data_IF_108068209799
#
_entry.id   IF_108068209799
#
_cell.length_a   1.000
_cell.length_b   1.000
_cell.length_c   1.000
_cell.angle_alpha   90.00
_cell.angle_beta   90.00
_cell.angle_gamma   90.00
#
_symmetry.space_group_name_H-M   'P 1'
#
loop_
_entity.id
_entity.type
_entity.pdbx_description
1 polymer ?
#
# COMPACT_ATOMS: atom_id res chain seq x y z
N UNK A 1 -5.25 22.36 -21.52
CA UNK A 1 -5.84 22.96 -20.43
C UNK A 1 -7.14 22.47 -19.83
N UNK A 2 -7.59 21.52 -20.59
CA UNK A 2 -8.49 20.43 -19.20
C UNK A 2 -8.44 19.59 -18.56
N UNK A 3 -6.75 19.39 -18.57
CA UNK A 3 -6.34 18.38 -17.10
C UNK A 3 -5.86 19.32 -15.79
N UNK A 4 -5.73 21.15 -16.42
CA UNK A 4 -5.14 21.58 -15.30
C UNK A 4 -6.28 22.05 -14.10
N UNK A 5 -7.46 22.20 -14.40
CA UNK A 5 -8.50 22.45 -13.66
C UNK A 5 -8.75 21.09 -12.54
N UNK A 6 -8.71 20.39 -12.82
CA UNK A 6 -8.78 19.50 -11.63
C UNK A 6 -8.10 19.44 -10.81
N UNK A 7 -6.77 19.72 -11.17
CA UNK A 7 -5.58 20.11 -9.84
C UNK A 7 -5.13 20.87 -9.29
N UNK A 8 -6.30 21.94 -9.38
CA UNK A 8 -5.86 23.44 -8.57
C UNK A 8 -7.32 23.33 -7.63
N UNK A 9 -7.84 22.47 -7.34
CA UNK A 9 -9.59 22.33 -6.91
C UNK A 9 -9.87 21.79 -5.43
N UNK A 10 -8.74 20.89 -5.57
CA UNK A 10 -8.80 19.95 -4.11
C UNK A 10 -7.91 20.36 -3.64
N UNK A 11 -6.65 21.03 -3.58
CA UNK A 11 -5.64 21.65 -2.65
C UNK A 11 -5.24 22.01 -2.03
N UNK A 12 -7.01 22.86 -1.42
CA UNK A 12 -6.87 23.67 -0.28
C UNK A 12 -7.99 22.71 0.71
N UNK A 13 -7.56 22.47 1.87
CA UNK A 13 -8.28 21.64 2.62
C UNK A 13 -9.44 22.53 3.40
N UNK A 14 -10.38 22.59 2.55
CA UNK A 14 -12.37 22.62 2.80
C UNK A 14 -12.86 21.92 2.97
N UNK A 15 -13.09 20.90 3.48
CA UNK A 15 -13.67 19.77 3.79
C UNK A 15 -14.80 20.91 5.01
N UNK A 16 -15.04 22.10 5.18
CA UNK A 16 -16.13 22.46 5.61
C UNK A 16 -17.37 22.38 4.95
N UNK A 17 -18.16 21.37 5.36
CA UNK A 17 -19.43 22.17 5.33
C UNK A 17 -19.97 22.26 3.57
N UNK A 18 -19.73 21.43 2.52
CA UNK A 18 -20.54 21.13 1.29
C UNK A 18 -22.09 19.97 2.27
N UNK A 19 -23.00 20.49 2.28
CA UNK A 19 -23.73 19.60 2.26
C UNK A 19 -24.08 19.02 1.09
N UNK A 20 -23.03 17.61 1.42
CA UNK A 20 -23.30 16.66 -0.15
C UNK A 20 -24.95 16.32 0.29
N UNK A 21 -25.44 16.67 -0.84
CA UNK A 21 -26.70 16.17 -1.08
C UNK A 21 -26.73 14.54 -1.16
N UNK A 22 -26.87 13.79 -0.16
CA UNK A 22 -26.65 12.54 0.05
C UNK A 22 -27.06 11.48 -1.18
N UNK A 23 -25.93 11.44 -2.34
CA UNK A 23 -26.37 10.71 -3.18
C UNK A 23 -26.43 9.34 -3.01
N UNK A 24 -28.02 9.24 -3.17
CA UNK A 24 -28.94 8.01 -2.80
C UNK A 24 -28.64 6.75 -3.53
N UNK A 25 -27.89 6.16 -4.33
CA UNK A 25 -27.91 5.51 -5.15
C UNK A 25 -27.38 4.03 -3.96
N UNK A 26 -28.01 3.08 -3.98
CA UNK A 26 -27.68 1.92 -3.00
C UNK A 26 -26.02 1.34 -3.93
N UNK A 27 -25.39 1.40 -5.37
CA UNK A 27 -24.79 1.04 -5.94
C UNK A 27 -23.27 2.26 -5.07
N UNK A 28 -23.34 3.22 -5.06
CA UNK A 28 -22.71 4.19 -4.92
C UNK A 28 -22.47 4.49 -3.18
N UNK A 29 -23.26 4.02 -2.03
CA UNK A 29 -22.84 3.61 -0.99
C UNK A 29 -22.25 2.28 -0.74
N UNK A 30 -22.50 1.02 -1.48
CA UNK A 30 -21.57 -0.07 -1.30
C UNK A 30 -20.35 0.16 -2.33
N UNK A 31 -20.54 1.09 -3.09
CA UNK A 31 -19.10 1.16 -3.92
C UNK A 31 -17.95 2.02 -2.48
N UNK A 32 -18.70 3.07 -1.91
CA UNK A 32 -17.94 3.27 -0.66
C UNK A 32 -17.74 2.51 0.38
N UNK A 33 -18.39 1.69 0.72
CA UNK A 33 -18.10 0.87 1.85
C UNK A 33 -17.31 -0.26 1.37
N UNK A 34 -16.73 -0.69 0.31
CA UNK A 34 -16.11 -1.39 -0.20
C UNK A 34 -14.41 -0.19 -0.06
N UNK A 35 -14.34 1.08 -0.86
CA UNK A 35 -13.43 1.80 -0.65
C UNK A 35 -13.22 2.09 0.52
N UNK A 36 -13.88 2.07 1.81
CA UNK A 36 -13.66 2.01 3.76
C UNK A 36 -12.92 1.03 3.65
N UNK A 37 -13.18 -0.05 3.17
CA UNK A 37 -12.37 -1.47 3.45
C UNK A 37 -11.24 -1.92 3.36
N UNK A 38 -11.26 -1.40 2.00
CA UNK A 38 -9.96 -1.16 0.84
C UNK A 38 -8.72 -0.07 1.89
N UNK A 39 -9.06 0.65 2.59
CA UNK A 39 -8.58 2.13 2.94
C UNK A 39 -7.89 1.22 4.12
N UNK A 40 -9.09 0.54 5.27
CA UNK A 40 -8.59 -0.22 6.58
C UNK A 40 -7.60 -1.01 6.03
N UNK A 41 -7.58 -2.15 4.98
CA UNK A 41 -6.39 -3.09 4.58
C UNK A 41 -5.31 -2.23 4.24
N UNK A 42 -5.58 -1.06 3.58
CA UNK A 42 -4.25 -0.33 2.94
C UNK A 42 -3.34 0.73 4.37
N UNK A 43 -4.28 0.77 5.29
CA UNK A 43 -3.47 1.39 6.09
C UNK A 43 -2.66 0.64 7.40
N UNK A 44 -3.37 -0.51 6.95
CA UNK A 44 -2.47 -2.47 8.11
C UNK A 44 -0.73 -2.25 6.77
N UNK A 45 -1.07 -2.81 5.94
CA UNK A 45 -0.38 -2.73 4.87
C UNK A 45 0.71 -1.69 4.72
N UNK A 46 0.54 -0.32 4.48
CA UNK A 46 1.54 0.72 4.69
C UNK A 46 2.22 0.85 5.77
N UNK A 47 2.55 0.29 6.88
CA UNK A 47 2.88 0.46 8.31
C UNK A 47 3.82 -1.23 8.16
N UNK A 48 3.33 -1.57 7.61
CA UNK A 48 4.39 -3.26 7.08
C UNK A 48 5.31 -2.76 5.95
N UNK A 49 5.12 -2.14 4.82
CA UNK A 49 6.01 -1.78 4.31
C UNK A 49 6.65 -0.51 4.44
N UNK A 50 6.26 0.34 5.33
CA UNK A 50 6.61 1.46 5.86
C UNK A 50 8.08 1.14 7.06
N UNK A 51 7.28 -0.01 7.50
CA UNK A 51 8.42 -0.50 8.43
C UNK A 51 10.15 -1.16 7.77
N UNK A 52 9.36 -1.92 6.40
CA UNK A 52 10.16 -2.28 5.50
C UNK A 52 11.48 -1.28 5.37
N UNK A 53 11.01 -0.75 4.59
CA UNK A 53 11.61 0.83 3.65
C UNK A 53 12.67 1.22 4.40
N UNK A 54 11.83 1.75 6.13
CA UNK A 54 12.86 2.73 6.92
C UNK A 54 13.53 1.82 7.63
N UNK A 55 13.39 0.37 8.27
CA UNK A 55 14.69 -0.11 8.95
C UNK A 55 15.65 -0.97 7.72
N UNK A 56 15.44 -0.96 6.66
CA UNK A 56 16.45 -1.20 5.67
C UNK A 56 17.15 -0.01 4.97
N UNK A 57 17.04 1.45 5.72
CA UNK A 57 17.90 2.79 5.75
C UNK A 57 18.63 2.49 7.03
N UNK A 58 17.87 2.15 8.09
CA UNK A 58 18.49 1.98 9.40
C UNK A 58 19.64 1.10 9.27
N UNK A 59 20.01 -0.72 8.57
CA UNK A 59 20.88 -1.02 8.27
C UNK A 59 21.75 -0.54 7.85
N UNK A 60 21.71 0.64 6.78
CA UNK A 60 22.67 1.06 6.55
C UNK A 60 23.53 2.16 7.43
N UNK A 61 22.34 3.12 7.74
CA UNK A 61 23.03 4.00 8.61
C UNK A 61 23.90 3.32 9.96
N UNK A 62 23.32 2.56 10.61
CA UNK A 62 23.79 1.35 11.50
C UNK A 62 25.32 1.02 11.27
N UNK A 63 25.85 1.03 9.64
CA UNK A 63 26.66 -0.25 9.24
C UNK A 63 26.31 -1.36 9.42
N UNK A 64 25.48 -1.90 9.79
CA UNK A 64 24.77 -3.14 9.79
C UNK A 64 26.21 -4.22 8.36
N UNK A 65 26.39 -5.34 8.45
CA UNK A 65 26.69 -6.31 7.34
C UNK A 65 25.42 -6.79 7.04
N UNK A 66 25.23 -6.44 6.00
CA UNK A 66 24.09 -6.97 5.89
C UNK A 66 23.83 -8.42 4.67
N UNK A 67 25.48 -9.03 4.81
CA UNK A 67 25.37 -10.34 4.61
C UNK A 67 25.34 -11.58 5.86
N UNK A 68 25.54 -10.58 7.30
CA UNK A 68 25.11 -11.58 8.17
C UNK A 68 23.87 -11.91 8.23
N UNK A 69 22.56 -11.33 7.91
CA UNK A 69 21.44 -11.29 8.19
C UNK A 69 21.14 -12.61 7.87
N UNK A 70 20.50 -13.82 8.58
CA UNK A 70 19.70 -14.97 8.46
C UNK A 70 17.99 -14.30 7.99
N UNK A 71 17.52 -13.63 8.92
CA UNK A 71 16.29 -13.40 8.75
C UNK A 71 15.56 -12.03 9.06
N UNK A 72 14.80 -11.62 8.96
CA UNK A 72 14.07 -10.62 8.82
C UNK A 72 12.65 -10.48 8.80
N UNK A 73 11.83 -9.77 9.41
CA UNK A 73 10.25 -9.50 9.59
C UNK A 73 10.25 -8.47 10.22
N UNK A 74 8.47 -8.42 10.11
CA UNK A 74 7.39 -7.84 11.19
C UNK A 74 7.40 -8.30 11.89
N UNK A 75 6.98 -7.46 13.60
CA UNK A 75 6.84 -7.96 14.88
C UNK A 75 5.67 -7.46 15.38
N UNK A 76 5.53 -7.75 16.32
CA UNK A 76 3.86 -6.37 17.07
C UNK A 76 4.01 -6.77 18.68
N UNK A 77 4.37 -6.43 19.62
CA UNK A 77 4.06 -6.58 21.09
C UNK A 77 2.64 -5.65 21.26
N UNK A 78 2.35 -6.40 23.06
CA UNK A 78 1.39 -6.48 23.29
C UNK A 78 0.43 -5.22 23.68
N UNK A 79 0.76 -4.33 23.17
CA UNK A 79 0.97 -2.73 23.17
C UNK A 79 0.50 -2.25 22.07
N UNK A 80 1.09 -2.86 20.71
CA UNK A 80 0.69 -2.85 19.66
C UNK A 80 1.94 -1.86 18.98
N UNK A 81 2.98 -2.21 19.72
CA UNK A 81 4.34 -1.27 18.82
C UNK A 81 4.82 -2.51 18.12
N UNK A 82 4.66 -1.96 16.58
CA UNK A 82 5.82 -2.72 15.78
C UNK A 82 7.16 -2.75 15.71
N UNK A 83 7.43 -3.78 15.35
CA UNK A 83 8.85 -3.79 15.13
C UNK A 83 9.45 -4.16 14.00
N UNK A 84 10.29 -4.30 13.09
CA UNK A 84 11.04 -4.28 12.04
C UNK A 84 12.89 -5.15 12.60
N UNK A 85 12.70 -6.63 12.85
CA UNK A 85 13.59 -7.10 13.80
C UNK A 85 14.64 -7.97 12.58
N UNK A 86 15.99 -7.18 12.39
CA UNK A 86 16.85 -8.40 11.75
C UNK A 86 18.00 -8.92 12.71
N UNK A 87 18.29 -10.44 12.62
CA UNK A 87 18.70 -11.36 13.21
C UNK A 87 19.69 -11.94 12.26
N UNK A 88 21.08 -12.22 12.85
CA UNK A 88 22.04 -13.17 12.31
C UNK A 88 21.49 -14.92 11.77
N UNK A 89 22.56 -15.20 11.40
CA UNK A 89 21.96 -16.59 10.98
C UNK A 89 21.89 -17.93 12.07
N UNK A 90 22.32 -17.06 13.41
CA UNK A 90 22.25 -18.00 14.35
C UNK A 90 21.17 -17.51 15.31
N UNK A 91 20.53 -16.32 14.69
CA UNK A 91 19.29 -15.50 15.50
C UNK A 91 20.09 -14.28 16.81
N UNK A 92 20.91 -13.81 16.77
CA UNK A 92 21.23 -12.71 17.71
C UNK A 92 20.46 -12.02 16.90
N UNK A 93 20.23 -10.65 17.59
CA UNK A 93 19.57 -9.89 16.88
C UNK A 93 20.96 -8.48 16.44
N UNK A 94 20.48 -7.94 14.90
CA UNK A 94 21.30 -7.55 14.10
C UNK A 94 21.11 -6.05 14.21
N UNK A 95 19.58 -5.74 14.31
CA UNK A 95 19.15 -4.29 14.42
C UNK A 95 17.60 -4.63 14.60
N UNK A 96 17.00 -3.99 15.81
CA UNK A 96 15.28 -3.84 15.50
C UNK A 96 14.67 -2.24 15.26
N UNK A 97 14.08 -2.13 14.50
CA UNK A 97 13.27 -1.26 14.20
C UNK A 97 11.87 -0.71 14.62
N UNK A 98 11.92 0.03 15.66
CA UNK A 98 10.57 0.68 16.68
C UNK A 98 9.79 1.52 16.04
N UNK A 99 8.63 1.13 15.87
CA UNK A 99 7.65 2.25 15.15
C UNK A 99 6.37 1.82 16.17
N UNK A 100 6.05 2.86 16.74
CA UNK A 100 4.25 3.59 17.38
C UNK A 100 4.06 3.86 16.20
N UNK A 101 2.78 2.83 15.98
CA UNK A 101 1.73 3.32 14.81
C UNK A 101 0.75 4.25 14.82
N UNK A 102 0.15 4.67 15.82
CA UNK A 102 0.41 6.22 16.31
C UNK A 102 0.51 7.21 16.46
N UNK A 103 1.27 7.23 16.84
CA UNK A 103 2.52 8.51 16.81
C UNK A 103 3.38 8.57 15.64
N UNK A 104 3.34 7.59 15.20
CA UNK A 104 4.83 7.66 14.10
C UNK A 104 5.80 7.77 14.22
N UNK A 105 6.07 7.93 15.90
CA UNK A 105 7.57 8.27 16.62
C UNK A 105 8.17 6.30 16.27
N UNK A 106 9.40 6.69 15.61
CA UNK A 106 10.26 5.61 15.89
C UNK A 106 11.45 5.74 16.65
N UNK A 107 12.63 4.44 16.69
CA UNK A 107 13.73 4.62 17.40
C UNK A 107 14.22 3.23 16.60
N UNK A 108 15.52 3.48 16.68
CA UNK A 108 16.06 1.92 16.26
C UNK A 108 17.59 1.61 17.36
N UNK A 109 17.34 0.36 17.25
CA UNK A 109 18.63 -0.01 18.46
C UNK A 109 19.35 -1.39 17.88
N UNK A 110 20.42 -1.30 18.14
CA UNK A 110 21.21 -2.60 17.81
C UNK A 110 22.42 -3.70 18.48
N UNK A 111 21.19 -3.24 20.38
CA UNK A 111 21.54 -3.73 21.33
C UNK A 111 21.72 -5.53 21.06
N UNK A 112 22.63 -5.79 21.27
CA UNK A 112 22.88 -7.55 20.94
C UNK A 112 21.51 -8.17 22.22
N UNK A 113 20.76 -8.72 21.99
CA UNK A 113 19.96 -9.87 22.56
C UNK A 113 19.42 -10.88 21.95
N UNK A 114 18.81 -11.92 22.63
CA UNK A 114 18.08 -12.75 22.28
C UNK A 114 16.42 -12.49 22.14
N UNK A 115 16.29 -12.86 20.48
CA UNK A 115 14.67 -13.15 20.68
C UNK A 115 13.67 -13.57 21.83
N UNK A 116 12.80 -12.95 22.12
CA UNK A 116 11.73 -13.87 22.66
C UNK A 116 10.78 -15.06 21.81
N UNK A 117 9.82 -15.50 22.62
CA UNK A 117 9.27 -16.61 21.75
C UNK A 117 8.42 -16.47 20.91
N UNK A 118 8.04 -14.89 20.76
CA UNK A 118 6.64 -14.30 19.72
C UNK A 118 7.71 -13.92 18.73
N UNK A 119 8.42 -13.11 19.25
CA UNK A 119 9.10 -12.38 18.02
C UNK A 119 9.95 -13.84 16.93
N UNK A 120 10.09 -14.67 17.33
CA UNK A 120 10.65 -15.63 17.12
C UNK A 120 10.51 -16.50 15.81
N UNK A 121 8.62 -17.13 16.68
CA UNK A 121 7.91 -17.26 16.07
C UNK A 121 7.22 -16.86 14.91
N UNK A 122 7.01 -15.06 15.07
CA UNK A 122 6.40 -14.40 13.90
C UNK A 122 7.69 -14.66 13.19
N UNK A 123 8.86 -14.59 13.09
CA UNK A 123 9.87 -14.36 12.03
C UNK A 123 9.88 -15.96 11.68
N UNK A 124 9.96 -16.96 11.79
CA UNK A 124 9.92 -18.30 11.49
C UNK A 124 8.32 -18.25 10.10
N UNK A 125 7.09 -18.08 11.34
CA UNK A 125 5.75 -18.26 10.43
C UNK A 125 6.13 -17.33 9.18
N UNK A 126 6.72 -16.15 9.18
CA UNK A 126 6.79 -15.53 8.13
C UNK A 126 7.87 -15.83 6.61
N UNK A 127 9.30 -16.46 7.57
CA UNK A 127 9.76 -17.72 6.49
C UNK A 127 8.82 -18.52 5.80
N UNK A 128 8.24 -19.33 6.38
CA UNK A 128 7.86 -20.24 6.28
C UNK A 128 6.39 -20.22 5.44
N UNK A 129 5.98 -19.27 5.47
CA UNK A 129 4.88 -18.54 4.69
C UNK A 129 5.28 -18.08 3.59
N UNK A 130 6.39 -16.86 3.03
CA UNK A 130 7.24 -16.66 1.52
C UNK A 130 7.43 -18.37 1.31
N UNK A 131 8.31 -19.31 1.72
CA UNK A 131 8.75 -20.26 0.94
C UNK A 131 7.32 -21.47 0.63
N UNK A 132 6.08 -20.81 1.01
CA UNK A 132 5.12 -21.87 0.75
C UNK A 132 4.78 -20.95 -0.80
N UNK A 133 4.28 -19.76 -0.35
CA UNK A 133 3.86 -19.40 -2.21
C UNK A 133 4.64 -18.96 -2.77
N UNK A 134 6.29 -18.55 -2.30
CA UNK A 134 7.39 -19.32 -3.84
C UNK A 134 7.51 -20.67 -4.40
N UNK A 135 6.65 -21.69 -3.80
CA UNK A 135 6.66 -23.09 -4.04
C UNK A 135 5.69 -23.27 -4.82
N UNK A 136 4.76 -22.54 -4.56
CA UNK A 136 3.08 -23.09 -5.15
C UNK A 136 2.48 -22.15 -6.32
N UNK A 137 3.41 -20.56 -6.07
CA UNK A 137 2.62 -19.72 -6.96
C UNK A 137 3.93 -19.22 -7.20
N UNK A 138 5.52 -19.67 -7.37
CA UNK A 138 6.44 -18.36 -7.85
C UNK A 138 6.68 -18.86 -9.89
N UNK A 139 5.94 -19.61 -10.22
CA UNK A 139 6.20 -19.42 -11.41
C UNK A 139 5.24 -18.40 -12.09
N UNK A 140 4.32 -17.70 -11.24
CA UNK A 140 2.98 -16.98 -12.02
C UNK A 140 3.43 -15.70 -11.35
N UNK A 141 4.02 -15.58 -10.08
CA UNK A 141 4.91 -14.34 -9.70
C UNK A 141 6.36 -13.88 -10.31
N UNK A 142 7.58 -14.62 -10.75
CA UNK A 142 8.25 -14.60 -11.02
C UNK A 142 8.53 -14.35 -13.05
N UNK A 143 7.01 -14.84 -13.75
CA UNK A 143 7.55 -14.92 -15.02
C UNK A 143 6.90 -13.60 -15.44
N UNK A 144 6.47 -12.37 -14.77
CA UNK A 144 6.16 -11.16 -14.50
C UNK A 144 7.03 -10.03 -14.32
N UNK A 145 8.06 -10.67 -13.69
CA UNK A 145 9.21 -9.39 -13.24
C UNK A 145 9.32 -8.28 -14.80
N UNK A 146 8.29 -7.13 -14.66
CA UNK A 146 8.81 -6.14 -15.57
C UNK A 146 9.26 -5.19 -15.27
N UNK A 147 10.22 -4.63 -14.23
CA UNK A 147 10.36 -3.68 -13.86
C UNK A 147 11.95 -4.00 -12.47
N UNK A 148 12.58 -2.78 -13.10
CA UNK A 148 14.53 -2.92 -12.55
C UNK A 148 14.12 -2.82 -10.94
N UNK A 149 12.97 -3.65 -9.90
CA UNK A 149 13.09 -3.26 -9.02
C UNK A 149 12.91 -4.74 -8.17
N UNK A 150 12.45 -4.92 -6.64
CA UNK A 150 12.36 -5.98 -5.95
C UNK A 150 11.10 -5.63 -5.36
N UNK A 151 10.61 -7.31 -5.43
CA UNK A 151 9.05 -7.81 -5.10
C UNK A 151 9.75 -7.58 -3.34
N UNK A 152 8.51 -6.61 -2.56
CA UNK A 152 8.88 -6.87 -1.30
C UNK A 152 7.42 -8.25 -0.92
N UNK A 153 7.64 -8.76 -0.05
CA UNK A 153 6.80 -9.70 0.42
C UNK A 153 6.45 -8.87 1.91
N UNK A 154 4.73 -8.83 2.31
CA UNK A 154 4.45 -8.20 3.49
C UNK A 154 3.44 -9.37 3.91
N UNK A 155 3.44 -10.35 4.87
CA UNK A 155 3.11 -11.35 5.52
C UNK A 155 2.01 -10.35 6.77
N UNK A 156 0.96 -10.88 6.59
CA UNK A 156 0.23 -9.75 7.47
C UNK A 156 -0.57 -11.26 8.51
N UNK A 157 -0.67 -11.01 9.78
CA UNK A 157 -1.22 -12.15 10.41
C UNK A 157 -3.09 -11.55 10.38
N UNK A 158 -4.02 -12.34 10.42
CA UNK A 158 -5.32 -11.89 10.48
C UNK A 158 -6.14 -12.59 11.61
N UNK A 159 -6.85 -11.61 11.94
CA UNK A 159 -7.78 -12.03 13.58
C UNK A 159 -8.05 -13.38 13.33
N UNK A 160 -8.64 -14.15 12.62
CA UNK A 160 -8.31 -15.36 12.67
C UNK A 160 -7.77 -16.66 11.92
N UNK A 161 -6.45 -16.29 12.55
CA UNK A 161 -5.33 -17.19 12.35
C UNK A 161 -4.75 -17.56 10.82
N UNK A 162 -5.57 -16.69 9.91
CA UNK A 162 -4.68 -17.08 8.33
C UNK A 162 -4.09 -15.98 8.24
N UNK A 163 -2.84 -16.20 7.12
CA UNK A 163 -2.14 -15.51 6.83
C UNK A 163 -2.96 -14.95 5.72
N UNK A 164 -2.23 -13.58 5.62
CA UNK A 164 -2.46 -12.69 4.46
C UNK A 164 -1.14 -11.72 3.37
N UNK A 165 -0.78 -12.52 2.19
CA UNK A 165 0.70 -12.07 1.82
C UNK A 165 0.14 -10.85 0.58
N UNK A 166 0.80 -9.65 1.00
CA UNK A 166 1.39 -9.12 -0.61
C UNK A 166 2.46 -9.07 -1.02
N UNK A 167 2.54 -9.06 -2.17
CA UNK A 167 3.79 -8.83 -3.32
C UNK A 167 3.50 -7.76 -4.10
N UNK A 168 4.76 -6.55 -3.38
CA UNK A 168 4.53 -5.19 -3.94
C UNK A 168 5.50 -5.55 -5.41
N UNK A 169 5.58 -4.62 -5.96
CA UNK A 169 6.73 -4.96 -6.65
C UNK A 169 7.23 -3.12 -6.61
N UNK A 170 8.08 -2.93 -6.34
CA UNK A 170 9.00 -1.72 -6.05
C UNK A 170 9.26 -0.99 -7.24
N UNK A 171 10.29 0.22 -7.60
CA UNK A 171 10.90 0.43 -8.36
C UNK A 171 12.32 1.52 -7.88
N UNK A 172 13.24 1.29 -8.96
CA UNK A 172 14.92 2.09 -8.58
C UNK A 172 14.68 3.00 -9.16
N UNK A 173 14.00 3.34 -10.19
CA UNK A 173 13.99 4.76 -10.77
C UNK A 173 13.61 6.04 -9.88
N UNK A 174 14.03 6.54 -9.91
CA UNK A 174 14.02 8.41 -9.19
C UNK A 174 12.60 9.45 -9.79
N UNK A 175 11.56 9.59 -9.40
CA UNK A 175 10.79 10.87 -9.57
C UNK A 175 9.61 9.93 -10.33
N UNK A 176 9.37 8.86 -10.31
CA UNK A 176 7.91 8.01 -10.58
C UNK A 176 7.32 7.43 -9.50
N UNK A 177 5.90 7.42 -10.20
CA UNK A 177 4.95 6.82 -8.93
C UNK A 177 4.99 5.39 -10.05
N UNK A 178 5.52 4.38 -8.95
CA UNK A 178 4.84 2.66 -9.94
C UNK A 178 3.82 2.26 -9.13
N UNK A 179 2.97 1.52 -9.65
CA UNK A 179 2.06 0.64 -9.80
C UNK A 179 1.69 -0.44 -10.53
N UNK A 180 1.11 -1.67 -10.00
CA UNK A 180 0.88 -2.72 -10.47
C UNK A 180 2.09 -3.87 -10.72
N UNK A 181 1.59 -4.70 -10.93
CA UNK A 181 2.16 -5.89 -10.80
C UNK A 181 2.40 -6.70 -9.41
N UNK A 182 1.24 -6.43 -8.71
CA UNK A 182 0.86 -6.79 -7.34
C UNK A 182 -0.06 -8.03 -7.14
N UNK A 183 0.46 -8.43 -6.14
CA UNK A 183 -0.70 -9.88 -6.06
C UNK A 183 -1.00 -9.76 -4.35
N UNK A 184 -1.95 -10.49 -4.14
CA UNK A 184 -2.66 -11.24 -2.69
C UNK A 184 -2.33 -12.70 -2.78
N UNK A 185 -2.15 -13.09 -1.66
CA UNK A 185 -2.29 -14.31 -1.24
C UNK A 185 -2.99 -14.50 -0.11
N UNK A 186 -3.92 -15.56 0.35
CA UNK A 186 -4.15 -16.07 1.91
C UNK A 186 -3.76 -17.48 2.00
N UNK A 187 -3.42 -17.39 3.23
CA UNK A 187 -2.85 -18.78 3.44
C UNK A 187 -3.70 -19.33 4.86
N UNK A 188 -3.96 -20.05 4.89
CA UNK A 188 -4.47 -20.91 6.33
C UNK A 188 -3.70 -21.20 7.22
N UNK A 189 -4.58 -21.56 8.88
CA UNK A 189 -3.40 -21.83 9.80
C UNK A 189 -2.35 -23.09 9.63
N UNK A 190 -2.33 -23.48 8.26
CA UNK A 190 -1.41 -24.52 8.30
C UNK A 190 -0.82 -24.53 7.00
N UNK A 191 -0.33 -22.58 6.42
CA UNK A 191 0.54 -22.05 5.73
C UNK A 191 -0.13 -23.03 4.28
N UNK A 192 -1.38 -23.26 4.07
CA UNK A 192 -1.88 -23.76 2.62
C UNK A 192 -1.94 -22.83 1.85
N UNK A 193 -1.87 -22.15 0.92
CA UNK A 193 -2.79 -21.37 -0.21
C UNK A 193 -4.00 -21.42 -0.44
N UNK A 194 -4.62 -20.79 -0.05
CA UNK A 194 -6.66 -21.12 -0.21
C UNK A 194 -6.67 -19.69 -1.40
N UNK A 195 -5.90 -18.78 -1.32
CA UNK A 195 -6.57 -18.00 -2.10
C UNK A 195 -4.89 -17.12 -3.25
N UNK A 196 -5.30 -17.16 -4.52
CA UNK A 196 -3.91 -16.46 -5.18
C UNK A 196 -4.88 -15.18 -6.21
N UNK A 197 -4.61 -14.21 -6.42
CA UNK A 197 -5.03 -12.83 -6.66
C UNK A 197 -4.06 -11.79 -7.27
N UNK A 198 -3.85 -11.74 -8.58
CA UNK A 198 -3.15 -10.73 -8.94
C UNK A 198 -3.98 -9.31 -9.04
N UNK A 199 -3.49 -8.12 -8.71
CA UNK A 199 -4.19 -6.89 -8.17
C UNK A 199 -4.14 -6.50 -9.51
N UNK A 200 -2.79 -6.16 -10.12
CA UNK A 200 -3.14 -5.93 -11.48
C UNK A 200 -2.73 -6.28 -13.00
N UNK A 201 -2.96 -6.32 -14.12
CA UNK A 201 -2.57 -7.32 -15.13
C UNK A 201 -0.92 -6.46 -15.25
N UNK A 202 -0.95 -5.05 -15.74
CA UNK A 202 0.46 -4.54 -16.22
C UNK A 202 0.61 -3.85 -14.49
N UNK A 203 2.45 -3.51 -14.70
CA UNK A 203 3.07 -2.80 -14.30
C UNK A 203 3.05 -1.03 -14.73
N UNK A 204 3.27 -0.24 -14.36
CA UNK A 204 3.07 1.13 -15.20
C UNK A 204 3.95 2.05 -14.02
N UNK A 205 4.63 2.78 -14.80
CA UNK A 205 5.37 3.71 -13.63
C UNK A 205 4.88 5.17 -14.54
N UNK A 206 4.37 6.05 -13.05
CA UNK A 206 3.75 7.56 -13.88
C UNK A 206 5.12 8.30 -13.28
N UNK A 207 5.07 9.22 -14.67
CA UNK A 207 6.51 10.49 -13.58
C UNK A 207 5.56 11.16 -12.77
N UNK A 208 6.46 11.62 -11.57
CA UNK A 208 6.07 12.90 -11.06
C UNK A 208 6.41 14.04 -11.64
N UNK A 209 5.91 14.98 -11.73
CA UNK A 209 5.68 15.87 -11.97
C UNK A 209 6.18 17.52 -10.86
N UNK A 210 6.91 18.24 -11.18
CA UNK A 210 7.60 19.00 -10.12
C UNK A 210 6.38 20.51 -9.45
N UNK A 211 5.14 20.00 -10.15
CA UNK A 211 3.86 21.03 -10.19
C UNK A 211 2.58 20.38 -9.47
N UNK A 212 2.75 18.92 -9.52
CA UNK A 212 1.49 18.22 -9.09
C UNK A 212 1.19 17.92 -7.75
N UNK A 213 0.45 18.33 -7.30
CA UNK A 213 -0.18 17.77 -5.93
C UNK A 213 -1.06 16.62 -5.86
N UNK A 214 -1.40 15.80 -7.08
CA UNK A 214 -1.51 14.67 -7.07
C UNK A 214 -1.58 13.37 -8.66
N UNK A 215 -1.62 12.37 -8.42
CA UNK A 215 -1.65 11.48 -9.46
C UNK A 215 -3.07 10.70 -10.16
N UNK A 216 -3.31 10.57 -11.10
CA UNK A 216 -4.09 9.92 -11.32
C UNK A 216 -4.09 8.37 -12.75
N UNK A 217 -4.60 7.46 -12.40
CA UNK A 217 -4.43 6.26 -13.00
C UNK A 217 -5.72 5.81 -13.54
N UNK A 218 -5.96 5.14 -14.40
CA UNK A 218 -6.87 4.08 -14.72
C UNK A 218 -6.92 2.66 -14.53
N UNK A 219 -7.87 2.27 -14.04
CA UNK A 219 -8.31 0.33 -14.44
C UNK A 219 -8.92 -0.24 -15.03
N UNK A 220 -8.42 -1.10 -15.98
CA UNK A 220 -9.13 -1.50 -16.77
C UNK A 220 -10.35 -2.41 -16.24
N UNK A 221 -11.64 -2.42 -17.64
CA UNK A 221 -12.60 -3.29 -17.01
C UNK A 221 -12.26 -4.45 -16.32
N UNK A 222 -12.93 -4.59 -15.28
CA UNK A 222 -12.86 -6.05 -14.83
C UNK A 222 -11.58 -6.31 -13.69
N UNK A 223 -10.78 -5.11 -13.88
CA UNK A 223 -9.58 -4.72 -12.69
C UNK A 223 -10.15 -4.15 -11.33
N UNK A 224 -11.39 -3.99 -11.29
CA UNK A 224 -12.44 -3.56 -10.47
C UNK A 224 -11.78 -1.81 -9.75
N UNK A 225 -11.81 -1.70 -8.43
CA UNK A 225 -11.81 0.33 -7.85
C UNK A 225 -10.35 -0.51 -7.81
N UNK A 226 -9.78 1.10 -7.35
CA UNK A 226 -8.53 0.93 -6.25
C UNK A 226 -8.10 -0.19 -5.10
N UNK A 227 -7.56 -0.46 -5.34
CA UNK A 227 -6.81 -1.73 -4.18
C UNK A 227 -5.91 -1.28 -3.18
N UNK A 228 -5.29 -1.63 -1.95
CA UNK A 228 -4.75 -1.49 -0.94
C UNK A 228 -3.17 -1.07 -1.95
N UNK A 229 -2.85 -1.82 -2.38
CA UNK A 229 -1.29 -1.34 -3.10
C UNK A 229 -1.31 -0.48 -3.64
N UNK A 230 -2.29 -0.20 -4.30
CA UNK A 230 -2.81 1.49 -4.71
C UNK A 230 -2.17 2.11 -3.84
N UNK A 231 -2.67 2.62 -3.10
CA UNK A 231 -2.70 3.11 -2.22
C UNK A 231 -1.49 3.22 -1.10
N UNK A 232 -0.98 2.48 -1.17
CA UNK A 232 0.48 2.03 -0.55
C UNK A 232 1.48 2.82 -1.20
N UNK A 233 1.69 2.08 -2.62
CA UNK A 233 2.47 2.81 -3.64
C UNK A 233 2.20 4.20 -3.34
N UNK A 234 1.18 4.72 -3.83
CA UNK A 234 0.97 5.92 -3.61
C UNK A 234 1.22 6.97 -2.01
N UNK A 235 1.44 6.05 -1.20
CA UNK A 235 2.03 6.65 0.44
C UNK A 235 3.04 6.45 0.27
N UNK A 236 3.94 5.51 0.16
CA UNK A 236 5.41 4.97 -0.30
C UNK A 236 5.68 6.41 -1.12
N UNK A 237 5.88 6.19 -2.51
CA UNK A 237 6.64 6.82 -3.67
C UNK A 237 5.73 8.72 -4.11
N UNK A 238 4.69 8.71 -3.53
CA UNK A 238 4.07 9.65 -3.79
C UNK A 238 4.02 10.97 -2.51
N UNK A 239 3.28 10.31 -1.22
CA UNK A 239 3.04 11.42 -0.26
C UNK A 239 4.53 11.35 0.38
N UNK A 240 5.17 10.12 1.10
CA UNK A 240 6.01 10.51 1.77
C UNK A 240 7.68 10.66 1.03
N UNK A 241 7.75 10.97 -0.08
CA UNK A 241 8.93 11.41 -1.01
C UNK A 241 8.63 12.51 -1.90
N UNK A 242 7.62 12.96 -2.29
CA UNK A 242 7.19 14.05 -3.30
C UNK A 242 6.42 14.90 -2.49
N UNK A 243 5.68 14.38 -1.40
CA UNK A 243 4.02 15.61 -0.74
C UNK A 243 2.92 15.35 -1.40
N UNK A 244 2.90 14.65 -2.40
CA UNK A 244 1.23 14.36 -3.01
C UNK A 244 0.48 14.46 -2.13
N UNK A 245 -0.56 15.26 -2.08
CA UNK A 245 -1.92 15.15 -1.16
C UNK A 245 -2.89 14.12 -1.67
N UNK A 246 -2.78 13.69 -2.85
CA UNK A 246 -3.99 12.48 -3.23
C UNK A 246 -3.81 12.04 -4.50
N UNK A 247 -4.46 10.75 -5.06
CA UNK A 247 -4.28 9.90 -6.00
C UNK A 247 -6.20 9.57 -6.23
N UNK A 248 -5.83 9.60 -7.58
CA UNK A 248 -7.38 9.71 -8.15
C UNK A 248 -7.33 7.75 -9.04
N UNK A 249 -8.06 7.15 -8.62
CA UNK A 249 -8.78 6.00 -9.60
C UNK A 249 -10.32 5.90 -10.56
N UNK A 250 -9.58 5.95 -11.36
CA UNK A 250 -10.99 5.61 -12.56
C UNK A 250 -10.95 4.49 -12.86
N UNK A 251 -12.57 4.01 -12.58
CA UNK A 251 -12.90 2.47 -12.53
C UNK A 251 -14.34 2.41 -13.44
N UNK A 252 -14.75 1.41 -14.08
CA UNK A 252 -15.59 0.80 -14.48
C UNK A 252 -15.99 -0.59 -14.14
N UNK A 253 -17.21 -1.02 -13.13
CA UNK A 253 -17.62 -2.29 -12.89
C UNK A 253 -17.94 -3.38 -13.85
N UNK A 254 -18.12 -2.66 -15.02
CA UNK A 254 -18.53 -3.59 -16.37
C UNK A 254 -18.81 -2.36 -17.51
N UNK A 255 -18.07 -3.09 -18.38
CA UNK A 255 -18.36 -2.14 -19.97
C UNK A 255 -19.12 -1.07 -19.91
N UNK A 256 -20.13 -1.58 -19.85
CA UNK A 256 -21.50 -0.52 -20.43
C UNK A 256 -22.03 0.34 -18.91
N UNK A 257 -21.18 -0.44 -17.57
CA UNK A 257 -21.73 0.70 -16.49
C UNK A 257 -21.13 1.98 -16.61
N UNK A 258 -21.89 2.94 -15.89
CA UNK A 258 -21.46 4.62 -15.06
C UNK A 258 -20.35 4.48 -14.67
N UNK A 259 -19.04 4.91 -15.62
CA UNK A 259 -17.51 5.51 -14.54
C UNK A 259 -17.68 5.48 -13.08
N UNK A 260 -16.95 5.80 -12.68
CA UNK A 260 -16.06 5.84 -11.10
C UNK A 260 -15.41 6.41 -10.98
N UNK A 261 -14.62 7.49 -10.12
CA UNK A 261 -13.69 8.06 -9.19
C UNK A 261 -13.44 7.69 -7.99
N UNK A 262 -12.59 6.83 -7.95
CA UNK A 262 -12.31 7.16 -5.99
C UNK A 262 -11.27 8.14 -5.97
N UNK A 263 -11.66 9.07 -5.52
CA UNK A 263 -9.99 9.41 -4.81
C UNK A 263 -9.65 9.55 -3.42
N UNK A 264 -8.68 9.20 -3.27
CA UNK A 264 -7.82 8.62 -1.85
C UNK A 264 -6.95 10.19 -1.29
N UNK A 265 -7.35 10.31 -0.47
CA UNK A 265 -6.36 11.55 0.40
C UNK A 265 -5.73 11.09 1.45
N UNK A 266 -3.95 11.50 1.30
CA UNK A 266 -3.23 11.03 2.30
C UNK A 266 -3.26 11.38 3.49
N UNK A 267 -3.60 12.82 3.88
CA UNK A 267 -3.27 13.42 4.78
C UNK A 267 -4.61 12.89 5.81
N UNK A 268 -5.56 12.32 5.37
CA UNK A 268 -6.82 12.45 6.20
C UNK A 268 -7.37 10.93 6.34
N UNK A 269 -5.98 9.98 5.24
CA UNK A 269 -6.14 8.77 4.71
C UNK A 269 -7.74 8.15 4.84
N UNK A 270 -8.17 8.82 4.06
CA UNK A 270 -10.08 8.41 3.32
C UNK A 270 -9.88 8.41 2.20
N UNK A 271 -11.37 7.92 1.54
CA UNK A 271 -11.29 7.87 0.46
C UNK A 271 -12.79 8.11 0.27
N UNK A 272 -13.24 8.69 -1.53
CA UNK A 272 -14.87 9.34 -1.73
C UNK A 272 -14.86 8.93 -3.08
N UNK A 273 -15.73 7.80 -2.68
CA UNK A 273 -16.21 7.38 -4.30
C UNK A 273 -17.66 8.48 -4.81
N UNK A 274 -17.12 8.75 -6.80
CA UNK A 274 -17.99 9.90 -6.98
C UNK A 274 -17.97 9.03 -8.44
N UNK A 275 -19.68 9.79 -9.28
CA UNK A 275 -19.88 8.75 -10.63
C UNK A 275 -18.81 9.89 -10.98
N UNK A 276 -18.13 9.74 -12.56
CA UNK A 276 -17.67 10.65 -13.59
C UNK A 276 -18.73 11.80 -13.86
N UNK A 277 -19.74 11.30 -14.01
CA UNK A 277 -20.72 12.60 -14.75
C UNK A 277 -20.91 13.82 -13.05
N UNK A 278 -20.11 12.99 -11.84
CA UNK A 278 -20.17 14.71 -10.80
C UNK A 278 -18.99 14.75 -10.83
N UNK A 279 -17.91 14.42 -11.14
CA UNK A 279 -16.49 15.02 -11.37
C UNK A 279 -16.88 15.93 -12.68
N UNK A 280 -17.06 15.37 -13.61
CA UNK A 280 -17.42 16.54 -14.71
C UNK A 280 -18.51 17.62 -14.63
N UNK A 281 -19.27 17.13 -13.92
CA UNK A 281 -20.09 18.36 -13.03
C UNK A 281 -19.47 19.65 -12.42
N UNK A 282 -18.61 19.16 -11.93
CA UNK A 282 -17.54 20.32 -10.93
C UNK A 282 -16.68 20.99 -11.64
N UNK A 283 -16.10 20.32 -12.55
CA UNK A 283 -15.22 20.66 -13.09
C UNK A 283 -15.94 21.48 -14.17
N UNK A 284 -17.00 21.24 -14.49
CA UNK A 284 -17.74 23.16 -15.46
C UNK A 284 -18.28 23.69 -14.52
N UNK A 285 -18.58 24.31 -13.70
CA UNK A 285 -18.96 24.95 -12.89
C UNK A 285 -18.24 26.23 -12.59
N UNK A 286 -16.95 25.29 -12.07
CA UNK A 286 -15.91 26.07 -11.89
C UNK A 286 -15.01 26.82 -13.29
N UNK A 287 -15.16 26.73 -14.46
CA UNK A 287 -15.16 27.15 -15.37
C UNK A 287 -16.06 28.39 -15.53
N UNK A 288 -17.35 28.44 -14.77
CA UNK A 288 -18.16 29.34 -15.15
C UNK A 288 -18.25 30.57 -14.39
N UNK A 289 -17.35 30.17 -13.21
CA UNK A 289 -16.38 31.22 -12.10
C UNK A 289 -15.18 32.02 -12.16
N UNK A 290 -14.55 31.93 -13.38
CA UNK A 290 -13.53 32.10 -13.91
C UNK A 290 -13.40 33.16 -15.46
#
# INVERSE_FOLDING_TARGET
MKRIILMLMMATGVMTSLAITPIDSLELRRLQQMADSVVDEARRLYLYEYLAWHSADELTKHKVDVKKIGMGGVTVDDNGIMHYIYVDKKGELLLDYVLDPQSMFSITTTKKRALDNSEMQAMILRTQAIKTVVKTCGDSILNYRSADGTLNFDVIPMDDGRLRMYIIQGTTHADVQPFGNDYVIDLDGRLQVTSFRRLHNFYIEIPIGNDSNSISHRHAPDSGMITATDIVNFMLYGHDLFGLGSTYVTFKPHADSEGYVVVFDANSFKAVVMTQGMVEKFVNENKKDK
#
